data_IF_914941498888
#
_entry.id   IF_914941498888
#
_cell.length_a   1.000
_cell.length_b   1.000
_cell.length_c   1.000
_cell.angle_alpha   90.00
_cell.angle_beta   90.00
_cell.angle_gamma   90.00
#
_symmetry.space_group_name_H-M   'P 1'
#
loop_
_entity.id
_entity.type
_entity.pdbx_description
1 polymer ?
#
# COMPACT_ATOMS: atom_id res chain seq x y z
N UNK A 1 -17.59 59.36 54.96
CA UNK A 1 -16.88 58.70 53.95
C UNK A 1 -16.84 59.12 52.06
N UNK A 2 -16.17 59.65 51.73
CA UNK A 2 -16.44 60.84 50.22
C UNK A 2 -16.82 59.71 49.12
N UNK A 3 -17.75 59.59 49.14
CA UNK A 3 -18.63 58.88 47.42
C UNK A 3 -17.31 59.20 46.44
N UNK A 4 -16.79 60.55 46.51
CA UNK A 4 -16.19 60.77 45.27
C UNK A 4 -15.09 60.26 44.74
N UNK A 5 -14.58 59.59 46.32
CA UNK A 5 -13.30 58.62 45.83
C UNK A 5 -13.61 57.04 46.00
N UNK A 6 -14.75 56.19 46.01
CA UNK A 6 -15.35 55.60 45.40
C UNK A 6 -15.17 55.51 43.51
N UNK A 7 -15.45 56.69 43.09
CA UNK A 7 -16.13 56.78 41.85
C UNK A 7 -14.77 56.70 40.62
N UNK A 8 -14.18 57.21 41.79
CA UNK A 8 -12.32 57.03 40.88
C UNK A 8 -11.56 56.27 41.04
N UNK A 9 -12.25 55.23 42.24
CA UNK A 9 -11.51 53.96 42.65
C UNK A 9 -12.11 52.72 41.77
N UNK A 10 -13.26 52.94 41.32
CA UNK A 10 -14.47 52.16 40.61
C UNK A 10 -13.94 52.46 38.66
N UNK A 11 -13.77 53.23 38.38
CA UNK A 11 -13.18 53.90 37.29
C UNK A 11 -11.65 53.52 37.01
N UNK A 12 -10.61 53.49 38.06
CA UNK A 12 -9.47 52.65 37.69
C UNK A 12 -9.67 51.27 37.89
N UNK A 13 -10.23 50.60 38.53
CA UNK A 13 -10.56 49.04 38.81
C UNK A 13 -10.92 48.54 37.31
N UNK A 14 -12.12 49.43 36.45
CA UNK A 14 -12.65 48.88 35.36
C UNK A 14 -11.97 49.51 34.09
N UNK A 15 -11.12 50.38 33.98
CA UNK A 15 -10.05 51.15 33.23
C UNK A 15 -8.56 49.49 33.52
N UNK A 16 -8.82 48.84 34.41
CA UNK A 16 -7.50 48.30 34.99
C UNK A 16 -7.89 46.77 34.40
N UNK A 17 -9.11 46.42 34.58
CA UNK A 17 -9.39 45.22 33.67
C UNK A 17 -9.74 45.08 32.79
N UNK A 18 -10.15 46.18 32.11
CA UNK A 18 -10.46 46.43 30.41
C UNK A 18 -9.13 46.67 29.61
N UNK A 19 -7.92 47.17 30.20
CA UNK A 19 -6.68 46.97 29.85
C UNK A 19 -6.35 45.42 29.70
N UNK A 20 -6.23 44.78 31.15
CA UNK A 20 -5.42 43.43 31.05
C UNK A 20 -6.39 42.16 30.15
N UNK A 21 -7.62 42.99 30.20
CA UNK A 21 -8.56 42.07 28.96
C UNK A 21 -8.31 42.47 27.67
N UNK A 22 -8.24 43.39 27.24
CA UNK A 22 -7.50 44.41 26.29
C UNK A 22 -6.38 43.50 25.71
N UNK A 23 -5.28 43.77 26.55
CA UNK A 23 -3.89 43.35 26.38
C UNK A 23 -3.80 41.63 26.22
N UNK A 24 -4.76 40.92 26.84
CA UNK A 24 -5.57 39.42 26.94
C UNK A 24 -5.50 39.42 25.71
N UNK A 25 -6.52 39.39 25.06
CA UNK A 25 -7.73 39.38 23.96
C UNK A 25 -6.42 40.19 22.66
N UNK A 26 -5.19 40.87 22.88
CA UNK A 26 -4.15 41.48 21.65
C UNK A 26 -3.42 40.51 21.39
N UNK A 27 -2.87 39.42 22.78
CA UNK A 27 -1.63 38.70 22.76
C UNK A 27 -2.61 36.97 22.53
N UNK A 28 -3.65 36.92 22.89
CA UNK A 28 -4.35 35.42 22.89
C UNK A 28 -4.54 35.23 21.10
N UNK A 29 -5.06 36.24 20.42
CA UNK A 29 -6.01 36.07 19.47
C UNK A 29 -4.83 35.47 18.33
N UNK A 30 -3.88 36.33 18.04
CA UNK A 30 -2.54 36.28 17.24
C UNK A 30 -2.15 34.62 17.40
N UNK A 31 -1.87 34.25 18.85
CA UNK A 31 -1.09 33.11 19.05
C UNK A 31 -1.62 31.77 18.26
N UNK A 32 -3.29 31.47 18.65
CA UNK A 32 -4.40 30.99 18.30
C UNK A 32 -4.55 30.77 16.66
N UNK A 33 -4.47 31.87 16.11
CA UNK A 33 -4.13 31.60 14.62
C UNK A 33 -2.89 31.12 14.30
N UNK A 34 -1.56 31.30 14.94
CA UNK A 34 -0.25 31.28 14.56
C UNK A 34 -0.47 29.21 14.56
N UNK A 35 -0.91 28.86 14.71
CA UNK A 35 -0.56 27.10 15.00
C UNK A 35 -1.89 26.74 14.17
N UNK A 36 -2.64 27.30 13.25
CA UNK A 36 -4.14 27.13 12.65
C UNK A 36 -3.11 27.10 10.91
N UNK A 37 -2.50 28.38 11.08
CA UNK A 37 -1.08 28.92 9.59
C UNK A 37 -0.50 27.77 9.46
N UNK A 38 0.55 27.02 9.89
CA UNK A 38 1.64 26.23 10.29
C UNK A 38 0.59 24.99 9.49
N UNK A 39 -0.45 24.60 10.66
CA UNK A 39 -1.27 23.23 9.98
C UNK A 39 -1.77 23.61 8.52
N UNK A 40 -2.67 24.43 7.95
CA UNK A 40 -2.74 24.59 6.78
C UNK A 40 -1.50 24.88 6.02
N UNK A 41 -0.47 25.08 6.07
CA UNK A 41 0.86 25.56 5.16
C UNK A 41 0.79 23.94 5.22
N UNK A 42 1.18 23.37 6.05
CA UNK A 42 1.84 21.41 6.17
C UNK A 42 0.44 20.76 5.28
N UNK A 43 -0.59 21.25 5.31
CA UNK A 43 -1.70 20.34 4.50
C UNK A 43 -1.84 20.86 2.90
N UNK A 44 -1.38 22.01 2.79
CA UNK A 44 -1.14 22.29 1.57
C UNK A 44 0.68 21.62 0.93
N UNK A 45 1.53 21.63 1.66
CA UNK A 45 2.37 20.90 0.66
C UNK A 45 2.73 19.82 0.90
N UNK A 46 2.24 18.35 1.56
CA UNK A 46 1.38 17.33 1.64
C UNK A 46 0.41 17.03 0.34
N UNK A 47 -0.31 17.42 0.26
CA UNK A 47 -1.52 17.71 -0.50
C UNK A 47 -0.74 17.72 -2.57
N UNK A 48 -0.10 19.13 -2.49
CA UNK A 48 1.08 19.38 -3.44
C UNK A 48 2.00 18.42 -3.66
N UNK A 49 2.80 17.27 -2.66
CA UNK A 49 3.58 16.93 -3.31
C UNK A 49 2.69 15.05 -3.85
N UNK A 50 1.60 15.14 -3.11
CA UNK A 50 1.02 13.64 -3.42
C UNK A 50 0.25 13.93 -4.46
N UNK A 51 -0.45 15.43 -5.11
CA UNK A 51 -0.57 15.14 -6.83
C UNK A 51 0.38 15.61 -7.58
N UNK A 52 1.21 16.13 -7.37
CA UNK A 52 2.55 16.14 -8.39
C UNK A 52 2.98 14.63 -8.30
N UNK A 53 2.98 13.65 -7.55
CA UNK A 53 3.90 12.12 -7.85
C UNK A 53 2.71 11.39 -8.46
N UNK A 54 1.62 11.91 -8.40
CA UNK A 54 -0.01 10.64 -8.80
C UNK A 54 -0.43 11.23 -9.66
N UNK A 55 -0.27 12.59 -10.54
CA UNK A 55 -0.53 13.03 -11.90
C UNK A 55 0.37 13.22 -13.07
N UNK A 56 1.41 13.37 -12.69
CA UNK A 56 2.54 13.73 -13.66
C UNK A 56 3.54 11.90 -14.34
N UNK A 57 4.01 12.14 -14.80
CA UNK A 57 4.71 11.29 -15.36
C UNK A 57 6.24 11.01 -14.93
N UNK A 58 6.25 12.34 -14.43
CA UNK A 58 7.61 13.14 -14.36
C UNK A 58 8.57 13.78 -15.67
N UNK A 59 9.65 14.12 -15.14
CA UNK A 59 10.22 15.00 -16.20
C UNK A 59 11.77 14.84 -16.06
N UNK A 60 12.68 15.36 -17.15
CA UNK A 60 14.33 15.34 -16.40
C UNK A 60 14.55 16.20 -17.51
N UNK A 61 16.15 16.99 -16.81
CA UNK A 61 16.69 18.02 -17.34
C UNK A 61 18.08 18.13 -17.36
N UNK A 62 19.06 17.82 -17.63
CA UNK A 62 20.20 17.79 -18.12
C UNK A 62 20.85 19.23 -18.48
N UNK A 63 20.41 20.26 -18.57
CA UNK A 63 20.84 21.55 -19.24
C UNK A 63 21.34 21.40 -20.76
N UNK A 64 21.22 20.17 -21.46
CA UNK A 64 21.23 19.88 -22.69
C UNK A 64 20.22 19.08 -23.31
N UNK A 65 19.70 18.09 -22.40
CA UNK A 65 18.54 16.88 -22.89
C UNK A 65 17.54 17.16 -21.93
N UNK A 66 16.52 16.62 -22.53
CA UNK A 66 15.04 16.55 -21.62
C UNK A 66 14.52 15.08 -21.78
N UNK A 67 13.54 14.78 -21.16
CA UNK A 67 12.87 13.28 -21.01
C UNK A 67 11.87 13.65 -19.69
N UNK A 68 10.94 12.68 -20.07
CA UNK A 68 9.87 12.19 -19.04
C UNK A 68 10.49 10.81 -17.87
N UNK A 69 11.57 9.99 -18.82
CA UNK A 69 11.61 8.29 -18.06
C UNK A 69 13.16 9.09 -17.21
N UNK A 70 12.53 9.65 -15.76
CA UNK A 70 13.43 10.07 -15.02
C UNK A 70 14.03 8.99 -14.35
N UNK A 71 13.45 8.13 -13.99
CA UNK A 71 13.59 6.30 -13.29
C UNK A 71 14.81 6.38 -13.79
N UNK A 72 15.05 6.18 -15.41
CA UNK A 72 15.95 5.42 -15.83
C UNK A 72 17.66 5.86 -15.39
N UNK A 73 17.75 7.20 -15.18
CA UNK A 73 19.27 8.04 -15.04
C UNK A 73 19.24 8.16 -13.13
N UNK A 74 19.41 6.53 -13.05
CA UNK A 74 19.22 6.32 -11.48
C UNK A 74 21.54 7.24 -11.40
N UNK A 75 21.96 6.63 -12.01
CA UNK A 75 23.82 7.26 -12.09
C UNK A 75 24.16 9.04 -12.11
N UNK A 76 22.96 9.93 -12.17
CA UNK A 76 22.77 11.37 -12.63
C UNK A 76 22.13 11.98 -11.25
N UNK A 77 21.27 11.32 -10.50
CA UNK A 77 20.31 11.98 -9.79
C UNK A 77 20.63 12.77 -8.25
N UNK A 78 21.98 12.57 -8.39
CA UNK A 78 22.93 13.10 -7.28
C UNK A 78 23.74 14.35 -7.95
N UNK A 79 23.61 15.01 -9.66
CA UNK A 79 24.58 15.83 -10.04
C UNK A 79 23.44 17.23 -10.10
N UNK A 80 24.32 18.21 -9.88
CA UNK A 80 23.68 19.39 -9.76
C UNK A 80 22.79 20.01 -11.15
N UNK A 81 23.88 19.34 -12.19
CA UNK A 81 23.06 19.25 -13.27
C UNK A 81 21.86 19.08 -13.56
N UNK A 82 21.40 17.84 -13.09
CA UNK A 82 20.26 17.00 -13.03
C UNK A 82 19.13 17.64 -12.28
N UNK A 83 18.23 17.94 -13.02
CA UNK A 83 16.34 18.82 -12.75
C UNK A 83 16.11 17.42 -12.70
N UNK A 84 14.65 17.29 -11.98
CA UNK A 84 13.92 16.03 -12.53
C UNK A 84 12.56 16.44 -11.73
N UNK A 85 11.44 15.87 -12.33
CA UNK A 85 10.61 15.84 -11.34
C UNK A 85 10.08 14.20 -10.90
N UNK A 86 9.74 13.79 -10.06
CA UNK A 86 9.42 12.92 -9.82
C UNK A 86 8.37 12.10 -9.60
N UNK A 87 7.68 12.44 -10.95
CA UNK A 87 5.88 11.62 -11.23
C UNK A 87 6.09 10.46 -11.42
N UNK A 88 5.40 9.47 -10.97
CA UNK A 88 5.12 8.33 -10.89
C UNK A 88 4.18 7.75 -11.84
N UNK A 89 2.98 9.02 -12.16
CA UNK A 89 2.14 7.83 -13.45
C UNK A 89 3.00 7.26 -14.81
N UNK A 90 1.76 6.90 -15.66
CA UNK A 90 1.92 5.85 -16.72
C UNK A 90 0.96 6.74 -17.43
N UNK A 91 0.95 7.47 -17.85
CA UNK A 91 0.05 8.18 -18.79
C UNK A 91 -1.08 8.60 -18.48
N UNK A 92 -1.60 8.21 -17.24
CA UNK A 92 -3.04 8.59 -16.49
C UNK A 92 -2.50 8.70 -14.83
N UNK A 93 -3.40 9.69 -14.33
CA UNK A 93 -3.80 10.15 -13.41
C UNK A 93 -3.79 8.95 -12.19
N UNK A 94 -3.40 8.61 -11.45
CA UNK A 94 -3.66 7.55 -10.43
C UNK A 94 -3.38 5.99 -10.33
N UNK A 95 -2.74 6.29 -12.04
CA UNK A 95 -1.83 4.97 -12.52
C UNK A 95 -0.60 5.10 -12.40
N UNK A 96 0.26 4.84 -11.05
CA UNK A 96 1.50 4.68 -11.26
C UNK A 96 2.16 3.60 -11.86
N UNK A 97 3.24 3.66 -12.26
CA UNK A 97 4.60 2.59 -12.85
C UNK A 97 4.83 1.95 -11.47
N UNK A 98 5.32 1.06 -11.87
CA UNK A 98 5.75 -0.10 -10.79
C UNK A 98 7.22 0.43 -10.43
N UNK A 99 7.91 0.66 -12.07
CA UNK A 99 9.41 0.85 -11.62
C UNK A 99 9.68 2.30 -11.36
N UNK A 100 9.11 3.47 -11.27
CA UNK A 100 9.06 4.84 -10.87
C UNK A 100 8.75 4.46 -9.59
N UNK A 101 7.77 3.70 -9.03
CA UNK A 101 8.23 3.57 -7.45
C UNK A 101 9.46 2.92 -6.94
N UNK A 102 9.95 2.26 -7.22
CA UNK A 102 11.08 1.81 -6.65
C UNK A 102 12.34 3.06 -7.30
N UNK A 103 12.24 3.55 -8.09
CA UNK A 103 13.35 4.71 -9.07
C UNK A 103 13.13 5.73 -7.66
N UNK A 104 12.04 6.14 -7.31
CA UNK A 104 12.14 6.81 -5.96
C UNK A 104 12.27 6.11 -4.44
N UNK A 105 11.92 5.08 -4.70
CA UNK A 105 12.73 4.87 -2.69
C UNK A 105 14.16 5.21 -3.16
N UNK A 106 14.82 4.41 -4.03
CA UNK A 106 16.38 4.50 -4.69
C UNK A 106 16.64 5.82 -4.78
N UNK A 107 15.91 7.27 -5.10
CA UNK A 107 16.40 8.45 -5.14
C UNK A 107 16.26 8.87 -3.86
N UNK A 108 15.51 8.97 -3.25
CA UNK A 108 14.86 9.44 -1.94
C UNK A 108 16.32 8.98 -0.57
N UNK A 109 16.58 7.27 -1.00
CA UNK A 109 17.65 6.60 0.16
C UNK A 109 18.74 7.45 0.00
N UNK A 110 19.13 7.65 -1.03
CA UNK A 110 20.71 7.89 -2.02
C UNK A 110 21.04 9.56 -1.63
N UNK A 111 19.33 9.96 -2.33
CA UNK A 111 19.77 11.77 -2.48
C UNK A 111 18.95 12.41 -1.83
N UNK A 112 18.37 11.91 -0.58
CA UNK A 112 16.92 13.00 0.12
C UNK A 112 16.77 14.16 -0.14
N UNK A 113 18.22 15.26 0.13
CA UNK A 113 17.82 16.50 -0.21
C UNK A 113 17.63 16.76 -1.70
N UNK A 114 18.28 15.81 -2.31
CA UNK A 114 17.72 16.79 -3.69
C UNK A 114 16.24 16.28 -4.39
N UNK A 115 15.61 14.90 -3.90
CA UNK A 115 14.86 14.61 -4.06
C UNK A 115 13.42 15.49 -3.38
N UNK A 116 14.34 16.05 -2.41
CA UNK A 116 13.52 17.05 -1.48
C UNK A 116 12.96 18.46 -2.42
N UNK A 117 14.41 18.66 -2.86
CA UNK A 117 14.49 20.25 -3.59
C UNK A 117 13.59 19.78 -4.68
N UNK A 118 13.35 18.92 -5.72
CA UNK A 118 12.79 18.83 -6.66
C UNK A 118 11.05 18.57 -6.58
N UNK A 119 10.78 18.25 -5.16
CA UNK A 119 9.42 18.02 -4.58
C UNK A 119 8.80 19.82 -4.28
N UNK A 120 10.15 20.50 -4.74
CA UNK A 120 9.88 22.12 -3.97
C UNK A 120 9.35 22.38 -2.53
N UNK A 121 9.76 21.70 -1.77
CA UNK A 121 10.21 21.47 0.05
C UNK A 121 11.03 22.22 0.69
N UNK A 122 12.20 22.31 -0.81
CA UNK A 122 13.71 23.17 -0.22
C UNK A 122 13.30 23.99 -0.86
N UNK A 123 13.39 25.56 -0.24
CA UNK A 123 13.24 26.47 -0.75
C UNK A 123 13.58 27.57 -0.06
N UNK A 124 14.64 28.89 -0.37
CA UNK A 124 15.34 30.19 0.17
C UNK A 124 14.75 30.23 2.30
N UNK A 125 13.99 30.06 2.24
CA UNK A 125 13.40 30.59 3.37
C UNK A 125 11.76 29.35 3.76
N UNK A 126 11.90 28.06 3.35
CA UNK A 126 11.13 27.29 4.04
C UNK A 126 11.81 26.05 3.31
N UNK A 127 11.79 24.78 4.99
CA UNK A 127 12.19 23.23 4.60
C UNK A 127 11.39 22.70 5.41
N UNK A 128 10.96 22.11 4.26
CA UNK A 128 10.14 20.69 5.25
C UNK A 128 10.39 19.45 4.45
N UNK A 129 9.87 18.40 5.65
CA UNK A 129 10.80 17.11 5.72
C UNK A 129 9.56 16.29 5.01
N UNK A 130 9.87 15.09 4.14
CA UNK A 130 8.74 14.42 3.77
C UNK A 130 9.22 12.85 3.93
N UNK A 131 7.95 12.36 3.90
CA UNK A 131 8.04 10.63 3.89
C UNK A 131 6.68 10.10 3.02
N UNK A 132 7.28 9.34 1.98
CA UNK A 132 6.06 8.56 1.29
C UNK A 132 6.08 7.24 1.28
N UNK A 133 5.28 6.36 1.02
CA UNK A 133 4.69 4.93 1.44
C UNK A 133 4.10 4.27 -0.14
N UNK A 134 4.23 3.53 -0.29
CA UNK A 134 2.93 2.74 -0.09
C UNK A 134 2.42 1.68 0.62
N UNK A 135 1.24 2.06 0.71
CA UNK A 135 0.08 0.98 2.16
C UNK A 135 -0.48 0.37 1.33
N UNK A 136 -1.01 -0.75 1.61
CA UNK A 136 -2.40 -0.99 1.91
C UNK A 136 -3.52 -0.25 2.24
N UNK A 137 -4.42 -0.97 1.19
CA UNK A 137 -5.83 0.16 1.07
C UNK A 137 -6.44 -0.12 2.60
N UNK A 138 -6.01 -0.82 3.49
CA UNK A 138 -6.07 -1.49 4.93
C UNK A 138 -5.63 -0.56 5.85
N UNK A 139 -4.49 -0.39 5.51
CA UNK A 139 -3.42 0.63 6.49
C UNK A 139 -4.14 1.62 6.99
N UNK A 140 -3.59 1.88 8.11
CA UNK A 140 -4.08 2.75 9.20
C UNK A 140 -2.61 3.28 10.10
N UNK A 141 -2.99 4.88 9.75
CA UNK A 141 -1.91 5.86 9.92
C UNK A 141 -0.38 5.13 11.47
N UNK A 142 -1.40 4.61 12.63
CA UNK A 142 -0.39 3.99 13.86
C UNK A 142 -0.37 2.14 13.61
N UNK A 143 -1.03 1.86 12.44
CA UNK A 143 -0.32 0.60 12.21
C UNK A 143 -0.40 0.28 10.39
N UNK A 144 0.97 0.66 10.07
CA UNK A 144 1.57 0.77 8.57
C UNK A 144 1.54 -0.41 8.10
N UNK A 145 0.68 -0.79 6.70
CA UNK A 145 0.81 -1.96 6.16
C UNK A 145 1.43 -1.88 5.03
N UNK A 146 2.88 -1.67 4.66
CA UNK A 146 3.33 -1.32 3.36
C UNK A 146 3.40 -2.38 2.28
N UNK A 147 3.35 -1.94 1.49
CA UNK A 147 2.82 -2.96 -0.31
C UNK A 147 4.52 -3.75 -0.16
N UNK A 148 4.18 -5.08 -0.48
CA UNK A 148 5.80 -5.74 -0.65
C UNK A 148 5.59 -5.89 -2.40
N UNK A 149 6.50 -6.41 -3.05
CA UNK A 149 7.06 -6.58 -4.07
C UNK A 149 7.03 -8.37 -4.10
N UNK A 150 7.13 -9.63 -5.15
CA UNK A 150 7.05 -10.22 -5.25
C UNK A 150 8.23 -11.16 -4.91
N UNK A 151 8.85 -10.82 -3.61
CA UNK A 151 10.62 -11.17 -3.38
C UNK A 151 9.97 -11.06 -1.80
N UNK A 152 9.56 -10.10 -1.54
CA UNK A 152 8.78 -9.47 -0.24
C UNK A 152 9.47 -8.47 0.35
N UNK A 153 10.15 -7.48 -0.44
CA UNK A 153 11.03 -6.30 -0.75
C UNK A 153 9.77 -5.14 -0.03
N UNK A 154 10.05 -4.01 0.21
CA UNK A 154 9.14 -3.17 0.36
C UNK A 154 9.29 -2.38 -1.16
N UNK A 155 7.74 -1.93 -2.10
CA UNK A 155 7.54 -1.11 -2.95
C UNK A 155 8.39 0.10 -2.43
N UNK A 156 7.68 0.57 -1.78
CA UNK A 156 8.03 2.50 -1.29
C UNK A 156 8.11 2.26 0.04
N UNK A 157 8.62 3.11 0.62
CA UNK A 157 9.05 3.40 2.33
C UNK A 157 10.48 4.79 2.15
N UNK A 158 9.73 5.85 1.90
CA UNK A 158 10.93 6.88 1.56
C UNK A 158 11.12 8.02 1.79
N UNK A 159 12.07 8.56 2.21
CA UNK A 159 11.95 9.85 3.19
C UNK A 159 12.78 9.69 4.64
N UNK A 160 12.68 10.81 5.03
CA UNK A 160 13.22 11.19 6.66
C UNK A 160 11.60 10.08 6.93
N UNK A 161 12.65 10.10 8.70
CA UNK A 161 12.17 9.18 9.39
C UNK A 161 10.66 10.46 10.43
N UNK A 162 9.31 9.66 10.25
CA UNK A 162 8.41 10.31 10.56
C UNK A 162 8.51 10.34 12.35
N UNK A 163 8.35 12.07 12.46
CA UNK A 163 8.44 12.62 13.89
C UNK A 163 7.67 11.77 14.49
N UNK A 164 7.78 11.61 16.12
CA UNK A 164 6.64 10.66 17.25
C UNK A 164 5.81 12.40 17.71
N UNK A 165 6.52 13.13 17.02
CA UNK A 165 5.74 14.28 17.80
C UNK A 165 5.80 15.28 17.12
N UNK A 166 4.69 16.87 17.17
CA UNK A 166 4.75 18.15 16.31
C UNK A 166 3.67 18.02 15.31
N UNK A 167 3.38 19.06 14.33
CA UNK A 167 2.44 19.42 13.52
C UNK A 167 2.99 18.26 12.16
N UNK A 168 2.33 17.28 11.93
CA UNK A 168 2.82 16.50 10.85
C UNK A 168 1.50 16.31 9.91
N UNK A 169 1.51 16.65 8.58
CA UNK A 169 0.25 16.75 7.47
C UNK A 169 0.56 15.15 6.57
N UNK A 170 -0.43 14.53 6.77
CA UNK A 170 -0.80 13.14 6.19
C UNK A 170 -1.74 13.06 5.26
N UNK A 171 -1.54 12.99 3.94
CA UNK A 171 -2.39 13.26 2.99
C UNK A 171 -2.39 11.73 2.13
N UNK A 172 -3.58 10.98 1.65
CA UNK A 172 -3.54 9.94 1.23
C UNK A 172 -3.90 9.72 -0.09
N UNK A 173 -4.27 9.01 -0.86
CA UNK A 173 -4.23 8.73 -2.30
C UNK A 173 -4.55 7.25 -3.01
N UNK A 174 -5.57 6.72 -3.29
CA UNK A 174 -6.35 5.63 -3.91
C UNK A 174 -5.23 5.63 -5.27
N UNK A 175 -4.21 5.08 -5.19
CA UNK A 175 -3.66 4.21 -7.06
C UNK A 175 -3.71 3.27 -7.49
N UNK A 176 -3.96 2.99 -8.46
CA UNK A 176 -3.81 1.70 -8.82
C UNK A 176 -2.35 1.65 -9.76
N UNK A 177 -1.86 0.05 -9.74
CA UNK A 177 -0.53 -0.07 -10.18
C UNK A 177 -0.10 -0.67 -11.29
N UNK A 178 0.63 -0.69 -11.83
CA UNK A 178 0.78 -1.05 -13.80
C UNK A 178 0.89 -2.55 -13.93
N UNK A 179 1.89 -2.64 -12.63
CA UNK A 179 2.05 -4.70 -12.58
C UNK A 179 1.76 -5.44 -11.53
N UNK A 180 0.90 -6.18 -11.36
CA UNK A 180 0.13 -7.00 -10.72
C UNK A 180 1.52 -8.44 -10.64
N UNK A 181 2.20 -8.38 -11.50
CA UNK A 181 2.94 -9.50 -11.47
C UNK A 181 4.49 -9.30 -10.84
N UNK A 182 4.74 -7.99 -10.70
CA UNK A 182 5.91 -7.64 -9.76
C UNK A 182 5.57 -7.09 -8.42
N UNK A 183 4.17 -7.65 -8.06
CA UNK A 183 3.49 -7.32 -6.73
C UNK A 183 2.91 -8.51 -5.83
N UNK A 184 3.36 -9.55 -6.76
CA UNK A 184 2.22 -11.28 -6.34
C UNK A 184 3.31 -11.93 -6.63
N UNK A 185 3.70 -12.59 -5.62
CA UNK A 185 4.23 -14.22 -5.45
C UNK A 185 3.44 -15.00 -6.32
N UNK A 186 4.39 -15.66 -6.96
CA UNK A 186 4.09 -16.80 -7.84
C UNK A 186 4.51 -18.34 -7.35
N UNK A 187 3.96 -18.95 -7.34
CA UNK A 187 4.25 -20.40 -7.51
C UNK A 187 3.65 -21.52 -8.33
N UNK A 188 4.70 -22.46 -8.96
CA UNK A 188 4.65 -22.59 -10.20
C UNK A 188 4.46 -24.48 -9.80
N UNK A 189 3.32 -24.77 -10.06
CA UNK A 189 2.65 -26.24 -9.69
C UNK A 189 2.55 -27.14 -10.85
N UNK A 190 3.87 -28.05 -10.77
CA UNK A 190 3.59 -29.56 -11.60
C UNK A 190 5.10 -29.53 -12.39
N UNK A 191 6.23 -28.03 -12.43
CA UNK A 191 7.64 -28.06 -13.24
C UNK A 191 7.98 -28.61 -12.11
N UNK A 192 9.50 -28.68 -11.88
CA UNK A 192 10.41 -29.13 -10.86
C UNK A 192 11.16 -27.82 -11.58
N UNK A 193 10.98 -26.57 -10.77
CA UNK A 193 11.43 -25.31 -10.75
C UNK A 193 11.28 -24.16 -9.59
N UNK A 194 11.94 -23.58 -8.97
CA UNK A 194 11.48 -22.66 -7.99
C UNK A 194 10.55 -21.38 -8.36
N UNK A 195 10.12 -21.17 -7.40
CA UNK A 195 9.00 -20.69 -7.32
C UNK A 195 8.70 -19.73 -5.94
N UNK A 196 9.67 -18.21 -5.36
CA UNK A 196 9.28 -18.03 -4.41
C UNK A 196 8.05 -17.24 -3.94
N UNK A 197 7.50 -18.07 -2.63
CA UNK A 197 6.23 -17.31 -1.76
C UNK A 197 6.64 -17.27 -0.21
N UNK A 198 7.04 -16.75 0.40
CA UNK A 198 6.86 -16.06 1.58
C UNK A 198 5.73 -16.62 2.27
N UNK A 199 4.67 -16.50 1.67
CA UNK A 199 3.34 -16.79 2.35
C UNK A 199 3.05 -18.64 1.94
N UNK A 200 3.50 -19.31 0.41
CA UNK A 200 2.98 -19.93 0.34
C UNK A 200 4.08 -21.51 0.55
N UNK A 201 4.31 -22.65 0.83
CA UNK A 201 4.37 -23.65 1.39
C UNK A 201 4.28 -25.15 0.23
N UNK A 202 5.61 -25.61 -0.12
CA UNK A 202 5.56 -26.96 -0.67
C UNK A 202 5.11 -27.66 0.57
N UNK A 203 4.50 -28.89 0.86
CA UNK A 203 5.10 -30.18 1.68
C UNK A 203 5.33 -31.37 0.21
N UNK A 204 6.66 -31.32 1.21
CA UNK A 204 7.61 -32.66 0.86
C UNK A 204 7.21 -33.78 1.51
N UNK A 205 6.52 -33.84 2.35
CA UNK A 205 6.32 -35.33 2.54
C UNK A 205 5.46 -35.94 2.04
N UNK A 206 5.38 -37.12 1.03
CA UNK A 206 4.20 -37.53 0.56
C UNK A 206 4.61 -37.65 -1.16
N UNK A 207 3.46 -38.65 -2.13
CA UNK A 207 4.02 -38.85 -3.62
C UNK A 207 3.05 -37.31 -3.78
N UNK A 208 2.14 -36.28 -3.23
CA UNK A 208 1.58 -35.71 -3.73
C UNK A 208 1.96 -34.49 -3.21
N UNK A 209 1.44 -33.51 -4.55
CA UNK A 209 2.10 -31.96 -4.11
C UNK A 209 0.94 -31.15 -3.79
N UNK A 210 1.04 -31.24 -2.26
CA UNK A 210 0.40 -30.25 -1.64
C UNK A 210 0.74 -29.02 -1.28
N UNK A 211 0.47 -27.71 -1.22
CA UNK A 211 0.44 -26.68 -1.37
C UNK A 211 -0.27 -26.07 0.15
N UNK A 212 0.71 -25.52 1.13
CA UNK A 212 0.13 -24.83 2.25
C UNK A 212 0.18 -23.25 1.75
N UNK A 213 -0.95 -22.29 2.27
CA UNK A 213 -0.32 -21.07 1.90
C UNK A 213 -0.56 -20.13 3.52
N UNK A 214 -0.07 -19.28 4.35
CA UNK A 214 -0.39 -18.68 5.56
C UNK A 214 -1.00 -17.13 5.23
N UNK A 215 -2.50 -17.11 5.27
CA UNK A 215 -2.63 -15.30 5.12
C UNK A 215 -3.45 -15.20 5.85
N UNK A 216 -3.98 -13.94 5.66
CA UNK A 216 -5.10 -12.94 6.58
C UNK A 216 -6.36 -12.81 6.27
N UNK A 217 -7.35 -13.00 7.08
CA UNK A 217 -8.26 -12.32 6.58
C UNK A 217 -8.78 -10.65 6.82
N UNK A 218 -9.08 -10.18 5.80
CA UNK A 218 -9.44 -10.35 4.55
C UNK A 218 -8.40 -10.83 3.56
N UNK A 219 -8.53 -12.07 2.67
CA UNK A 219 -7.44 -12.33 1.90
C UNK A 219 -7.94 -10.83 0.60
N UNK A 220 -6.63 -10.41 0.19
CA UNK A 220 -6.12 -9.26 -0.33
C UNK A 220 -6.31 -9.74 -1.82
N UNK A 221 -5.21 -11.03 -2.09
CA UNK A 221 -4.53 -11.31 -3.66
C UNK A 221 -4.57 -12.68 -3.85
N UNK A 222 -5.53 -13.45 -4.16
CA UNK A 222 -5.59 -14.89 -4.50
C UNK A 222 -5.78 -15.40 -6.14
N UNK A 223 -5.46 -15.82 -7.27
CA UNK A 223 -5.37 -16.24 -8.45
C UNK A 223 -4.89 -17.94 -8.47
N UNK A 224 -5.56 -18.12 -9.62
CA UNK A 224 -5.09 -19.37 -10.43
C UNK A 224 -4.94 -19.42 -11.49
N UNK A 225 -4.03 -19.14 -12.26
CA UNK A 225 -3.90 -19.69 -13.64
C UNK A 225 -3.33 -21.11 -14.38
N UNK A 226 -3.96 -21.78 -15.07
CA UNK A 226 -3.89 -22.94 -15.50
C UNK A 226 -3.08 -23.02 -16.53
N UNK A 227 -2.55 -23.21 -16.95
CA UNK A 227 -1.24 -23.29 -18.13
C UNK A 227 -1.94 -24.96 -18.97
N UNK A 228 -2.60 -25.91 -18.23
CA UNK A 228 -2.70 -26.95 -18.93
C UNK A 228 -1.30 -27.77 -19.41
N UNK A 229 -1.53 -29.20 -19.49
CA UNK A 229 -0.41 -30.09 -20.03
C UNK A 229 -1.32 -30.76 -21.77
N UNK A 230 0.23 -31.05 -21.92
CA UNK A 230 -0.11 -32.23 -23.30
C UNK A 230 -0.25 -33.51 -22.89
N UNK A 231 -1.59 -34.49 -23.48
CA UNK A 231 -1.74 -35.60 -22.87
C UNK A 231 -3.04 -35.95 -22.69
N UNK A 232 -3.19 -37.31 -22.53
CA UNK A 232 -4.44 -37.94 -22.38
C UNK A 232 -5.74 -37.66 -21.63
N UNK A 233 -6.75 -37.59 -21.15
CA UNK A 233 -7.49 -36.54 -20.21
C UNK A 233 -7.97 -36.93 -18.68
N UNK A 234 -7.38 -36.93 -17.87
CA UNK A 234 -8.28 -37.59 -16.43
C UNK A 234 -8.48 -36.11 -16.63
N UNK A 235 -9.83 -35.70 -15.79
CA UNK A 235 -9.73 -34.44 -15.48
C UNK A 235 -9.32 -33.90 -14.97
N UNK A 236 -8.95 -32.08 -14.90
CA UNK A 236 -8.03 -30.77 -14.33
C UNK A 236 -8.69 -30.86 -12.88
N UNK A 237 -8.35 -31.00 -11.96
CA UNK A 237 -9.40 -30.93 -10.80
C UNK A 237 -8.68 -29.94 -9.95
N UNK A 238 -8.91 -29.02 -8.99
CA UNK A 238 -8.68 -27.53 -8.00
C UNK A 238 -9.40 -28.75 -6.65
N UNK A 239 -8.72 -29.06 -5.67
CA UNK A 239 -9.32 -28.61 -4.65
C UNK A 239 -8.36 -27.85 -3.13
N UNK A 240 -9.51 -27.11 -2.72
CA UNK A 240 -9.30 -25.89 -1.79
C UNK A 240 -9.64 -26.12 -0.15
N UNK A 241 -8.89 -26.37 0.09
CA UNK A 241 -9.10 -26.58 2.23
C UNK A 241 -9.25 -24.94 2.96
N UNK A 242 -9.54 -24.82 3.89
CA UNK A 242 -9.67 -23.57 4.67
C UNK A 242 -9.03 -24.03 6.05
N UNK A 243 -8.40 -23.35 6.81
CA UNK A 243 -7.76 -23.76 8.64
C UNK A 243 -7.48 -22.48 8.96
N UNK A 244 -8.31 -22.22 10.54
CA UNK A 244 -7.88 -21.49 11.50
C UNK A 244 -6.87 -21.61 11.98
N UNK A 245 -6.00 -23.25 11.85
CA UNK A 245 -4.57 -23.10 12.34
C UNK A 245 -3.57 -23.86 10.99
N UNK A 246 -2.63 -23.92 11.69
CA UNK A 246 -1.83 -24.90 10.76
C UNK A 246 -2.09 -26.15 10.50
N UNK A 247 -2.90 -26.56 9.05
CA UNK A 247 -3.08 -27.66 9.27
C UNK A 247 -2.11 -28.66 9.69
N UNK A 248 -2.32 -29.66 10.28
CA UNK A 248 -1.53 -31.40 10.32
C UNK A 248 -1.18 -31.72 9.25
N UNK A 249 -0.05 -32.40 8.61
CA UNK A 249 0.27 -33.70 7.85
C UNK A 249 -0.93 -34.13 7.46
N UNK A 250 -1.18 -34.26 6.03
CA UNK A 250 -1.98 -34.79 5.50
C UNK A 250 -2.83 -34.74 4.01
N UNK A 251 -3.20 -34.82 3.53
CA UNK A 251 -4.08 -34.44 1.94
C UNK A 251 -5.19 -33.66 2.66
N UNK A 252 -5.18 -32.95 1.54
CA UNK A 252 -7.04 -32.12 2.08
C UNK A 252 -7.70 -33.43 0.80
N UNK A 253 -8.65 -33.51 2.54
CA UNK A 253 -9.47 -34.52 1.55
C UNK A 253 -10.24 -34.62 0.68
N UNK A 254 -10.44 -35.28 -0.28
CA UNK A 254 -11.33 -35.05 -1.36
C UNK A 254 -12.66 -35.41 -0.76
N UNK A 255 -12.79 -36.03 0.43
CA UNK A 255 -14.33 -36.51 1.21
C UNK A 255 -14.71 -35.23 1.90
N UNK A 256 -15.72 -34.37 1.29
CA UNK A 256 -17.05 -34.36 1.74
C UNK A 256 -16.86 -34.66 3.26
N UNK A 257 -16.82 -34.25 4.09
CA UNK A 257 -17.69 -34.13 5.23
C UNK A 257 -16.59 -33.52 6.54
N UNK A 258 -16.84 -31.81 6.26
CA UNK A 258 -16.22 -31.14 7.73
C UNK A 258 -15.55 -30.01 7.09
N UNK A 259 -14.83 -29.70 5.74
CA UNK A 259 -13.60 -28.47 5.70
C UNK A 259 -14.57 -28.24 4.08
N UNK A 260 -14.75 -26.39 4.78
CA UNK A 260 -15.32 -25.56 3.49
C UNK A 260 -15.24 -25.48 2.04
N UNK A 261 -16.74 -26.23 1.13
CA UNK A 261 -16.47 -26.35 0.00
C UNK A 261 -16.48 -24.85 -1.08
N UNK A 262 -15.54 -24.51 -1.90
CA UNK A 262 -15.09 -23.70 -2.33
C UNK A 262 -15.89 -23.24 -3.94
N UNK A 263 -16.20 -22.96 -4.45
CA UNK A 263 -17.82 -22.55 -5.16
C UNK A 263 -16.97 -21.73 -6.36
N UNK A 264 -16.83 -21.83 -7.71
CA UNK A 264 -16.71 -20.70 -9.27
C UNK A 264 -17.98 -20.61 -9.52
N UNK A 265 -18.54 -19.19 -9.87
CA UNK A 265 -19.49 -18.44 -10.37
C UNK A 265 -20.59 -19.60 -9.83
N UNK A 266 -21.21 -19.44 -8.95
CA UNK A 266 -22.28 -20.32 -8.72
C UNK A 266 -22.45 -22.14 -8.42
N UNK A 267 -21.37 -22.51 -9.08
CA UNK A 267 -21.08 -23.44 -9.22
C UNK A 267 -19.79 -24.54 -7.94
N UNK A 268 -20.13 -25.60 -7.42
CA UNK A 268 -19.25 -26.57 -6.81
C UNK A 268 -18.05 -26.84 -7.57
N UNK A 269 -16.72 -25.97 -6.97
CA UNK A 269 -15.62 -26.54 -7.60
C UNK A 269 -15.15 -27.82 -7.30
N UNK A 270 -15.74 -29.24 -8.11
CA UNK A 270 -15.37 -29.74 -8.07
C UNK A 270 -15.33 -29.99 -9.76
N UNK A 271 -14.44 -29.35 -10.68
CA UNK A 271 -14.70 -28.87 -12.08
C UNK A 271 -13.60 -30.30 -12.42
N UNK A 272 -14.60 -31.24 -12.82
CA UNK A 272 -13.64 -32.28 -14.14
C UNK A 272 -13.22 -31.38 -15.29
N UNK A 273 -13.69 -29.99 -15.34
CA UNK A 273 -12.77 -29.46 -16.82
C UNK A 273 -12.55 -28.00 -15.94
N UNK A 274 -11.04 -27.55 -15.54
CA UNK A 274 -10.63 -26.66 -15.75
C UNK A 274 -9.93 -26.29 -17.35
N UNK A 275 -9.72 -25.07 -17.21
CA UNK A 275 -9.76 -24.54 -19.03
C UNK A 275 -8.26 -24.40 -19.17
N UNK A 276 -7.44 -25.21 -20.11
CA UNK A 276 -6.20 -24.19 -20.31
C UNK A 276 -6.52 -22.51 -20.93
N UNK A 277 -5.37 -22.43 -20.32
CA UNK A 277 -4.76 -20.81 -20.32
C UNK A 277 -5.75 -19.81 -19.87
N UNK A 278 -6.63 -20.31 -18.70
CA UNK A 278 -7.59 -19.65 -18.38
C UNK A 278 -7.11 -19.12 -16.76
N UNK A 279 -6.91 -18.06 -16.29
CA UNK A 279 -6.76 -17.38 -14.91
C UNK A 279 -8.70 -17.45 -14.37
N UNK A 280 -8.50 -18.02 -12.78
CA UNK A 280 -9.40 -17.98 -12.03
C UNK A 280 -9.39 -17.13 -10.78
N UNK A 281 -9.59 -16.12 -10.53
CA UNK A 281 -9.40 -15.20 -9.63
C UNK A 281 -10.22 -15.63 -8.49
N UNK A 282 -10.08 -15.62 -7.68
CA UNK A 282 -10.49 -16.22 -6.39
C UNK A 282 -10.21 -15.72 -4.65
N UNK A 283 -10.24 -14.32 -4.74
CA UNK A 283 -10.18 -13.55 -4.00
C UNK A 283 -11.48 -13.59 -3.15
N UNK A 284 -12.28 -13.06 -4.21
CA UNK A 284 -13.81 -12.57 -4.30
C UNK A 284 -14.41 -13.88 -3.15
N UNK A 285 -14.43 -14.97 -3.93
CA UNK A 285 -14.68 -15.96 -3.68
C UNK A 285 -14.25 -16.59 -2.13
N UNK A 286 -12.83 -16.08 -1.91
CA UNK A 286 -12.23 -17.02 -0.84
C UNK A 286 -12.88 -15.86 0.78
N UNK A 287 -12.87 -14.87 0.12
CA UNK A 287 -13.64 -13.37 1.36
C UNK A 287 -15.00 -13.79 2.08
N UNK A 288 -16.02 -14.06 0.66
CA UNK A 288 -17.71 -14.42 1.07
C UNK A 288 -17.17 -15.75 1.42
N UNK A 289 -16.82 -16.67 1.57
CA UNK A 289 -16.64 -18.03 2.29
C UNK A 289 -16.03 -17.54 3.43
N UNK A 290 -15.34 -16.64 3.94
CA UNK A 290 -14.30 -16.58 5.47
C UNK A 290 -15.47 -15.91 5.74
N UNK A 291 -16.04 -14.75 5.12
CA UNK A 291 -16.91 -13.91 6.38
C UNK A 291 -18.62 -14.75 6.40
N UNK A 292 -18.64 -15.63 5.56
CA UNK A 292 -19.99 -16.26 6.10
C UNK A 292 -19.68 -17.43 6.96
N UNK A 293 -19.03 -17.77 7.22
CA UNK A 293 -18.25 -18.57 8.07
C UNK A 293 -17.69 -17.93 9.71
N UNK A 294 -17.70 -16.97 9.51
CA UNK A 294 -17.54 -15.95 10.80
C UNK A 294 -16.13 -16.08 10.92
N UNK A 295 -15.18 -16.02 9.98
CA UNK A 295 -13.78 -15.25 10.25
C UNK A 295 -14.11 -13.57 10.42
N UNK A 296 -12.85 -13.06 11.36
CA UNK A 296 -13.03 -11.78 11.74
C UNK A 296 -11.80 -11.34 10.98
N UNK A 297 -11.72 -9.95 10.97
CA UNK A 297 -10.33 -9.01 10.36
C UNK A 297 -9.53 -9.21 10.90
N UNK A 298 -8.41 -9.67 10.28
CA UNK A 298 -6.95 -10.27 11.13
C UNK A 298 -7.26 -11.58 11.46
N UNK A 299 -8.13 -12.45 11.32
CA UNK A 299 -8.00 -13.81 11.39
C UNK A 299 -6.91 -14.33 10.56
N UNK A 300 -5.79 -15.46 11.10
CA UNK A 300 -5.37 -16.17 10.56
C UNK A 300 -5.72 -17.14 9.23
N UNK A 301 -5.57 -17.66 7.96
CA UNK A 301 -6.26 -18.09 7.24
C UNK A 301 -5.07 -18.96 6.43
N UNK A 302 -5.11 -20.09 7.34
CA UNK A 302 -4.61 -21.36 6.55
C UNK A 302 -5.21 -22.14 5.07
N UNK A 303 -4.50 -21.57 4.02
CA UNK A 303 -5.28 -21.93 2.60
C UNK A 303 -4.62 -23.28 2.45
N UNK A 304 -4.55 -24.77 2.20
CA UNK A 304 -3.89 -25.87 1.59
C UNK A 304 -5.06 -25.92 0.42
N UNK A 305 -4.18 -26.74 -0.50
CA UNK A 305 -4.87 -26.48 -1.56
C UNK A 305 -3.85 -27.79 -2.42
N UNK A 306 -4.66 -28.30 -3.32
CA UNK A 306 -4.28 -29.10 -4.57
C UNK A 306 -4.83 -29.02 -5.86
N UNK A 307 -4.02 -29.35 -6.81
CA UNK A 307 -3.99 -29.02 -8.53
C UNK A 307 -3.57 -30.38 -8.87
N UNK A 308 -4.19 -31.30 -9.84
CA UNK A 308 -3.72 -32.63 -10.19
C UNK A 308 -3.91 -32.44 -11.80
N UNK A 309 -3.01 -33.07 -12.73
CA UNK A 309 -3.58 -33.17 -14.17
C UNK A 309 -2.90 -32.32 -14.87
N UNK A 310 -2.08 -31.12 -14.31
CA UNK A 310 -2.17 -30.18 -15.09
C UNK A 310 -1.06 -29.17 -14.31
N UNK A 311 -0.11 -28.63 -15.70
CA UNK A 311 0.59 -27.20 -15.17
C UNK A 311 -0.33 -26.08 -14.75
N UNK A 312 0.33 -25.56 -13.96
CA UNK A 312 -0.27 -24.28 -12.94
C UNK A 312 0.38 -23.41 -12.20
N UNK A 313 -0.02 -21.79 -12.15
CA UNK A 313 0.67 -20.75 -11.50
C UNK A 313 -0.45 -20.31 -10.27
N UNK A 314 0.26 -20.51 -8.68
CA UNK A 314 -1.04 -19.39 -8.00
C UNK A 314 -0.27 -18.42 -8.47
N UNK A 315 -0.88 -17.43 -7.99
CA UNK A 315 -0.27 -15.76 -7.55
C UNK A 315 -1.02 -15.31 -6.33
N UNK A 316 -0.54 -15.00 -5.53
CA UNK A 316 -0.82 -14.72 -4.42
C UNK A 316 -0.17 -13.23 -3.81
N UNK A 317 -0.58 -12.37 -2.84
CA UNK A 317 -0.14 -10.99 -1.98
C UNK A 317 -1.15 -10.89 -0.83
N UNK A 318 -0.36 -10.98 -0.22
CA UNK A 318 -0.66 -10.20 1.77
C UNK A 318 -1.02 -8.81 1.78
N UNK A 319 -0.47 -7.87 1.07
CA UNK A 319 0.11 -6.50 1.02
C UNK A 319 -1.24 -6.00 -0.40
N UNK A 320 -0.72 -6.21 -1.26
CA UNK A 320 -2.10 -5.68 -2.40
C UNK A 320 -3.20 -6.16 -2.53
N UNK A 321 -4.24 -4.96 -2.98
CA UNK A 321 -5.70 -5.30 -2.65
C UNK A 321 -5.99 -5.55 -4.43
N UNK A 322 -6.81 -6.07 -5.11
CA UNK A 322 -7.34 -6.21 -6.54
C UNK A 322 -8.65 -5.79 -6.71
N UNK A 323 -8.62 -4.76 -7.42
CA UNK A 323 -9.82 -4.29 -7.69
C UNK A 323 -9.78 -3.98 -9.58
N UNK A 324 -11.45 -4.40 -10.06
CA UNK A 324 -11.86 -3.52 -11.60
C UNK A 324 -10.51 -4.85 -12.30
N UNK A 325 -9.84 -5.75 -12.05
CA UNK A 325 -9.03 -5.99 -13.12
C UNK A 325 -7.26 -5.51 -12.88
N UNK A 326 -7.08 -4.48 -11.82
CA UNK A 326 -5.86 -3.99 -11.28
C UNK A 326 -5.29 -4.32 -10.07
N UNK A 327 -3.92 -4.10 -9.86
CA UNK A 327 -3.65 -4.01 -8.65
C UNK A 327 -3.93 -2.34 -8.00
N UNK A 328 -4.28 -2.16 -6.39
CA UNK A 328 -4.70 -1.09 -5.84
C UNK A 328 -4.01 -0.88 -4.22
N UNK A 329 -3.41 0.40 -4.63
CA UNK A 329 -3.03 0.87 -3.15
C UNK A 329 -3.06 1.96 -2.76
N UNK A 330 -2.67 2.24 -1.29
CA UNK A 330 -2.56 3.90 -1.03
C UNK A 330 -1.67 4.49 -1.09
N UNK A 331 -1.25 5.52 -2.07
CA UNK A 331 0.34 6.47 -1.74
C UNK A 331 -0.35 7.40 -0.05
N UNK A 332 0.94 7.48 0.52
CA UNK A 332 1.05 7.94 1.38
C UNK A 332 2.24 9.30 1.71
N UNK A 333 1.88 10.25 1.69
CA UNK A 333 2.52 11.26 1.72
C UNK A 333 2.60 11.84 3.28
N UNK A 334 2.95 12.12 4.06
CA UNK A 334 3.71 12.80 5.11
C UNK A 334 4.53 14.08 5.20
N UNK A 335 4.32 15.07 5.56
CA UNK A 335 5.02 16.66 5.76
C UNK A 335 4.87 17.24 6.77
N UNK A 336 5.98 17.37 7.26
CA UNK A 336 6.38 18.00 8.08
C UNK A 336 7.67 19.07 8.52
#
# INVERSE_FOLDING_TARGET
>A
MNTEGRLSLDMLIGLSIFLVTFIFIAQFLPTVFADIRSEISLAHEAYKVTVLLVETEGAWSNGTHNGTNWEDYESQWGNDSFIFLPGLTKGEPDYVDFRKLKALQNATSRHYDKVREMLGLKTLGREYNFHVSLESLDSKPYNRTLVKDRNDNVVLDAGAQIPLSGYISRYERNVWIDSIYDLVGTYNIGSPGPANIFLCKKETTGSENDITCNLTHPVKFFEIYVEGKSGPAEPWWLSICLYREEPGQGACSSKIDDYLTIYINDSKVWSDQLQPKKTYPLTDVLRNILSNEGWEYGDPVYLKFRIKNTDSYLNASSTIDYLAGKAVAKLVVYVW
#
